data_IF_282763256075
#
_entry.id   IF_282763256075
#
_cell.length_a   1.000
_cell.length_b   1.000
_cell.length_c   1.000
_cell.angle_alpha   90.00
_cell.angle_beta   90.00
_cell.angle_gamma   90.00
#
_symmetry.space_group_name_H-M   'P 1'
#
loop_
_entity.id
_entity.type
_entity.pdbx_description
1 polymer ?
#
# COMPACT_ATOMS: atom_id res chain seq x y z
N UNK A 1 -66.04 62.97 25.57
CA UNK A 1 -65.32 62.36 26.47
C UNK A 1 -64.80 61.42 26.05
N UNK A 2 -63.32 61.64 24.92
CA UNK A 2 -62.91 60.14 24.27
C UNK A 2 -61.88 59.74 24.93
N UNK A 3 -61.73 58.44 25.51
CA UNK A 3 -60.67 57.52 26.21
C UNK A 3 -59.50 57.19 24.78
N UNK A 4 -58.56 57.67 24.64
CA UNK A 4 -56.87 57.07 24.05
C UNK A 4 -56.72 55.64 24.22
N UNK A 5 -57.02 54.62 23.71
CA UNK A 5 -56.29 53.41 24.31
C UNK A 5 -54.70 53.37 23.76
N UNK A 6 -54.06 53.53 24.48
CA UNK A 6 -52.63 53.23 23.94
C UNK A 6 -52.04 52.15 23.82
N UNK A 7 -51.58 50.94 22.85
CA UNK A 7 -51.07 49.94 22.69
C UNK A 7 -50.04 49.78 22.61
N UNK A 8 -49.12 49.06 23.89
CA UNK A 8 -47.46 48.93 24.07
C UNK A 8 -47.22 47.93 22.93
N UNK A 9 -46.51 48.25 21.50
CA UNK A 9 -46.16 46.85 21.41
C UNK A 9 -44.52 46.67 22.02
N UNK A 10 -44.65 45.25 22.87
CA UNK A 10 -43.50 44.60 22.95
C UNK A 10 -42.80 44.48 21.98
N UNK A 11 -41.88 44.35 21.17
CA UNK A 11 -40.78 44.25 20.32
C UNK A 11 -39.48 43.14 20.78
N UNK A 12 -39.95 41.55 21.00
CA UNK A 12 -38.81 40.53 21.60
C UNK A 12 -37.88 40.47 20.44
N UNK A 13 -36.37 40.66 20.62
CA UNK A 13 -35.49 40.39 19.92
C UNK A 13 -35.53 39.02 19.54
N UNK A 14 -35.36 38.67 18.12
CA UNK A 14 -35.67 37.49 18.00
C UNK A 14 -33.87 36.79 17.46
N UNK A 15 -33.24 36.56 18.81
CA UNK A 15 -31.96 36.21 19.28
C UNK A 15 -31.47 35.13 17.63
N UNK A 16 -31.61 35.16 16.23
CA UNK A 16 -30.88 34.19 15.54
C UNK A 16 -29.74 33.55 16.23
N UNK A 17 -29.46 32.48 17.24
CA UNK A 17 -28.23 32.02 17.20
C UNK A 17 -28.38 31.06 16.15
N UNK A 18 -26.92 31.49 15.21
CA UNK A 18 -26.85 30.62 14.59
C UNK A 18 -25.76 29.29 14.85
N UNK A 19 -26.73 28.66 14.29
CA UNK A 19 -25.97 27.12 14.91
C UNK A 19 -24.59 26.76 13.76
N UNK A 20 -23.83 26.68 14.29
CA UNK A 20 -22.59 26.47 13.43
C UNK A 20 -23.33 25.18 13.24
N UNK A 21 -23.81 24.54 12.08
CA UNK A 21 -23.87 23.14 11.25
C UNK A 21 -22.64 22.81 11.07
N UNK A 22 -21.62 22.79 12.09
CA UNK A 22 -20.24 21.74 11.94
C UNK A 22 -20.57 20.43 11.10
N UNK A 23 -20.29 20.44 9.83
CA UNK A 23 -20.70 19.02 8.82
C UNK A 23 -20.15 18.13 9.99
N UNK A 24 -21.05 16.69 9.49
CA UNK A 24 -20.33 15.79 10.13
C UNK A 24 -19.33 15.32 9.91
N UNK A 25 -18.45 14.66 10.78
CA UNK A 25 -17.00 14.77 10.16
C UNK A 25 -17.13 12.82 9.07
N UNK A 26 -15.94 13.44 8.37
CA UNK A 26 -15.95 12.60 7.07
C UNK A 26 -15.36 11.37 7.83
N UNK A 27 -16.11 9.64 7.51
CA UNK A 27 -15.42 8.64 7.94
C UNK A 27 -14.86 8.21 6.39
N UNK A 28 -13.52 7.79 6.54
CA UNK A 28 -13.12 7.12 5.79
C UNK A 28 -12.33 6.00 5.49
N UNK A 29 -12.32 4.38 5.12
CA UNK A 29 -11.72 3.23 5.13
C UNK A 29 -10.73 3.25 4.11
N UNK A 30 -9.40 3.15 4.49
CA UNK A 30 -7.87 3.34 3.66
C UNK A 30 -7.44 1.59 3.44
N UNK A 31 -7.30 1.19 2.78
CA UNK A 31 -6.91 -0.27 2.57
C UNK A 31 -5.83 -0.26 1.46
N UNK A 32 -4.61 -1.43 2.22
CA UNK A 32 -4.07 -2.10 1.46
C UNK A 32 -4.07 -3.68 1.16
N UNK A 33 -4.06 -4.18 -0.30
CA UNK A 33 -3.93 -5.64 -0.57
C UNK A 33 -2.85 -6.34 -1.40
N UNK A 34 -2.51 -6.96 -0.77
CA UNK A 34 -1.45 -7.67 -2.09
C UNK A 34 -2.40 -9.04 -2.62
N UNK A 35 -2.81 -9.19 -3.92
CA UNK A 35 -3.92 -9.96 -4.47
C UNK A 35 -3.21 -10.94 -4.62
N UNK A 36 -1.94 -11.30 -5.19
CA UNK A 36 -1.11 -12.00 -5.94
C UNK A 36 -1.46 -12.48 -7.39
N UNK A 37 -1.98 -11.34 -7.80
CA UNK A 37 -2.06 -11.51 -9.24
C UNK A 37 -1.00 -11.16 -10.58
N UNK A 38 0.02 -11.13 -9.88
CA UNK A 38 1.55 -11.08 -10.65
C UNK A 38 1.67 -12.44 -11.49
N UNK A 39 0.71 -12.50 -12.60
CA UNK A 39 0.25 -13.71 -13.43
C UNK A 39 1.80 -14.41 -14.08
N UNK A 40 1.95 -15.27 -14.81
CA UNK A 40 2.94 -16.41 -15.61
C UNK A 40 2.99 -15.31 -17.11
N UNK A 41 2.10 -15.19 -17.17
CA UNK A 41 1.85 -15.04 -18.81
C UNK A 41 1.34 -13.40 -18.88
N UNK A 42 2.31 -12.87 -19.94
CA UNK A 42 1.75 -10.82 -20.43
C UNK A 42 0.21 -11.09 -20.79
N UNK A 43 -0.50 -10.20 -20.23
CA UNK A 43 -1.81 -10.17 -20.52
C UNK A 43 -3.41 -11.36 -19.95
N UNK A 44 -2.55 -12.22 -19.54
CA UNK A 44 -3.59 -13.30 -18.36
C UNK A 44 -4.38 -12.59 -17.55
N UNK A 45 -3.72 -11.59 -16.77
CA UNK A 45 -4.90 -10.95 -15.89
C UNK A 45 -5.89 -10.25 -16.51
N UNK A 46 -5.57 -9.47 -18.12
CA UNK A 46 -6.08 -8.72 -18.41
C UNK A 46 -7.57 -9.95 -19.18
N UNK A 47 -6.98 -11.43 -19.76
CA UNK A 47 -7.99 -11.72 -20.52
C UNK A 47 -9.17 -12.43 -18.93
N UNK A 48 -8.67 -12.89 -17.85
CA UNK A 48 -9.66 -13.58 -16.89
C UNK A 48 -10.26 -12.33 -16.32
N UNK A 49 -10.00 -10.71 -15.95
CA UNK A 49 -10.74 -9.62 -16.28
C UNK A 49 -11.72 -9.65 -17.19
N UNK A 50 -11.94 -9.60 -18.29
CA UNK A 50 -12.45 -10.11 -19.40
C UNK A 50 -13.63 -10.71 -19.62
N UNK A 51 -13.35 -12.03 -18.73
CA UNK A 51 -13.70 -13.29 -18.76
C UNK A 51 -15.32 -12.97 -17.83
N UNK A 52 -15.04 -12.19 -16.79
CA UNK A 52 -16.12 -11.92 -15.87
C UNK A 52 -16.36 -13.27 -14.89
N UNK A 53 -15.67 -14.28 -15.00
CA UNK A 53 -15.83 -15.55 -14.55
C UNK A 53 -14.78 -16.29 -13.45
N UNK A 54 -13.48 -15.72 -13.56
CA UNK A 54 -12.33 -16.03 -13.14
C UNK A 54 -12.67 -16.25 -11.30
N UNK A 55 -12.24 -17.01 -10.78
CA UNK A 55 -12.75 -17.92 -9.53
C UNK A 55 -12.22 -17.03 -8.53
N UNK A 56 -10.88 -16.45 -8.60
CA UNK A 56 -9.89 -15.91 -7.60
C UNK A 56 -10.10 -14.13 -7.84
N UNK A 57 -10.67 -13.37 -9.38
CA UNK A 57 -10.97 -12.32 -9.16
C UNK A 57 -12.49 -11.70 -8.80
N UNK A 58 -13.18 -13.39 -8.42
CA UNK A 58 -14.71 -13.10 -7.76
C UNK A 58 -14.57 -13.09 -6.51
N UNK A 59 -13.18 -13.90 -5.74
CA UNK A 59 -13.08 -14.10 -4.26
C UNK A 59 -12.65 -12.41 -4.24
N UNK A 60 -11.63 -11.96 -4.80
CA UNK A 60 -10.87 -10.49 -4.62
C UNK A 60 -12.78 -9.62 -4.59
N UNK A 61 -13.11 -9.80 -5.21
CA UNK A 61 -14.58 -9.09 -5.48
C UNK A 61 -15.42 -8.95 -4.31
N UNK A 62 -15.57 -10.22 -3.37
CA UNK A 62 -15.92 -11.26 -2.19
C UNK A 62 -15.28 -9.93 -1.02
N UNK A 63 -13.98 -10.24 -1.15
CA UNK A 63 -13.34 -9.45 0.38
C UNK A 63 -13.96 -8.01 0.02
N UNK A 64 -13.37 -6.97 -0.95
CA UNK A 64 -13.41 -5.72 -0.97
C UNK A 64 -14.96 -5.49 -0.89
N UNK A 65 -16.07 -6.50 -1.38
CA UNK A 65 -17.53 -6.15 -0.99
C UNK A 65 -18.13 -6.33 0.35
N UNK A 66 -17.13 -7.01 0.86
CA UNK A 66 -17.01 -7.15 2.50
C UNK A 66 -16.18 -5.95 3.36
N UNK A 67 -15.13 -5.94 3.32
CA UNK A 67 -14.54 -4.46 3.52
C UNK A 67 -15.02 -3.16 3.37
N UNK A 68 -15.17 -3.11 2.34
CA UNK A 68 -15.92 -1.85 1.64
C UNK A 68 -15.04 -0.51 1.49
N UNK A 69 -13.35 -0.60 1.56
CA UNK A 69 -12.82 0.33 1.41
C UNK A 69 -13.04 1.98 0.51
N UNK A 70 -12.54 2.70 1.04
CA UNK A 70 -13.06 4.01 0.07
C UNK A 70 -11.89 4.11 -0.66
N UNK A 71 -10.62 3.92 -0.23
CA UNK A 71 -9.34 4.26 -1.25
C UNK A 71 -8.72 2.58 -0.61
N UNK A 72 -8.43 2.38 -1.80
CA UNK A 72 -7.64 0.72 -2.30
C UNK A 72 -6.38 0.27 -2.46
N UNK A 73 -5.40 0.25 -1.87
CA UNK A 73 -3.67 -0.24 -3.12
C UNK A 73 -4.06 -1.50 -3.40
N UNK A 74 -4.10 -1.92 -4.21
CA UNK A 74 -4.02 -3.55 -4.54
C UNK A 74 -2.04 -3.54 -5.30
N UNK A 75 -1.63 -4.58 -4.34
CA UNK A 75 0.08 -4.93 -4.91
C UNK A 75 -0.19 -6.21 -5.97
N UNK A 76 0.92 -6.64 -6.49
CA UNK A 76 1.00 -7.13 -7.40
C UNK A 76 -0.29 -7.74 -7.91
N UNK A 77 -0.93 -6.87 -8.76
CA UNK A 77 -1.89 -6.62 -9.59
C UNK A 77 -1.18 -6.37 -10.80
N UNK A 78 -1.30 -6.74 -11.90
CA UNK A 78 -0.17 -6.50 -13.46
C UNK A 78 -0.81 -5.37 -13.52
N UNK A 79 0.03 -5.09 -14.48
CA UNK A 79 0.05 -3.38 -15.46
C UNK A 79 0.03 -3.73 -16.95
N UNK A 80 -1.22 -3.62 -17.35
CA UNK A 80 -0.77 -2.92 -18.23
C UNK A 80 -1.42 -1.95 -19.05
N UNK A 81 -0.45 -1.31 -19.93
CA UNK A 81 -0.65 0.30 -20.52
C UNK A 81 -2.06 0.64 -21.03
N UNK A 82 -2.42 -0.71 -22.11
CA UNK A 82 -3.32 -0.43 -22.99
C UNK A 82 -4.76 -0.99 -22.55
N UNK A 83 -4.76 -1.85 -21.37
CA UNK A 83 -5.98 -3.00 -21.00
C UNK A 83 -6.59 -1.50 -19.76
N UNK A 84 -7.99 -1.42 -19.56
CA UNK A 84 -8.21 -0.87 -18.34
C UNK A 84 -9.17 -1.93 -17.72
N UNK A 85 -7.91 -2.34 -17.05
CA UNK A 85 -8.01 -3.15 -15.95
C UNK A 85 -9.05 -2.90 -14.68
N UNK A 86 -8.62 -1.55 -14.23
CA UNK A 86 -9.76 -0.81 -13.07
C UNK A 86 -11.49 -1.13 -13.64
N UNK A 87 -11.35 -1.06 -14.92
CA UNK A 87 -12.76 -0.30 -15.41
C UNK A 87 -13.04 -1.99 -15.79
N UNK A 88 -12.49 -3.07 -15.61
CA UNK A 88 -12.62 -4.41 -15.94
C UNK A 88 -13.14 -4.86 -14.78
N UNK A 89 -12.27 -4.83 -13.32
CA UNK A 89 -12.66 -5.14 -12.39
C UNK A 89 -14.27 -4.73 -11.54
N UNK A 90 -14.19 -3.23 -11.96
CA UNK A 90 -15.50 -2.60 -11.44
C UNK A 90 -16.74 -3.29 -12.30
N UNK A 91 -16.68 -3.31 -13.77
CA UNK A 91 -18.13 -3.82 -14.46
C UNK A 91 -17.76 -5.86 -14.57
N UNK A 92 -17.17 -6.52 -14.27
CA UNK A 92 -17.64 -7.71 -14.73
C UNK A 92 -17.37 -8.32 -13.19
N UNK A 93 -17.08 -7.71 -11.84
CA UNK A 93 -16.74 -8.40 -10.76
C UNK A 93 -17.32 -7.78 -9.86
N UNK A 94 -16.39 -6.41 -9.63
CA UNK A 94 -16.92 -5.62 -7.93
C UNK A 94 -18.92 -5.12 -8.52
N UNK A 95 -19.22 -4.51 -9.56
CA UNK A 95 -20.80 -4.61 -9.84
C UNK A 95 -21.35 -5.37 -9.60
N UNK A 96 -21.17 -6.75 -9.30
CA UNK A 96 -22.11 -7.94 -9.50
C UNK A 96 -22.10 -8.28 -7.70
N UNK A 97 -22.57 -8.56 -7.01
CA UNK A 97 -22.37 -9.21 -5.63
C UNK A 97 -22.01 -10.44 -5.51
N UNK A 98 -21.78 -10.44 -5.17
CA UNK A 98 -20.34 -12.15 -4.86
C UNK A 98 -21.30 -12.90 -3.40
N UNK A 99 -21.64 -13.83 -3.53
CA UNK A 99 -21.81 -15.01 -2.69
C UNK A 99 -23.45 -13.94 -2.14
N UNK A 100 -23.86 -13.60 -2.18
CA UNK A 100 -25.19 -12.41 -1.75
C UNK A 100 -24.82 -11.14 -1.31
N UNK A 101 -23.22 -10.68 -1.18
CA UNK A 101 -22.81 -9.62 -0.97
C UNK A 101 -23.09 -8.13 -1.42
N UNK A 102 -23.31 -6.79 -1.26
CA UNK A 102 -24.05 -6.26 -1.78
C UNK A 102 -22.79 -5.43 -2.68
N UNK A 103 -23.14 -4.87 -3.97
CA UNK A 103 -21.89 -4.91 -5.11
C UNK A 103 -21.66 -3.46 -5.08
N UNK A 104 -20.35 -3.08 -5.17
CA UNK A 104 -19.51 -1.65 -4.93
C UNK A 104 -19.08 -1.64 -6.37
N UNK A 105 -18.85 0.05 -6.21
CA UNK A 105 -17.98 0.18 -7.71
C UNK A 105 -16.98 1.25 -6.89
N UNK A 106 -15.56 1.53 -7.56
CA UNK A 106 -15.00 2.72 -7.81
C UNK A 106 -14.93 3.63 -8.74
N UNK A 107 -15.63 5.10 -8.56
CA UNK A 107 -14.89 5.90 -9.79
C UNK A 107 -14.04 6.41 -10.24
N UNK A 108 -13.10 6.61 -9.35
CA UNK A 108 -11.49 6.85 -9.47
C UNK A 108 -10.46 5.36 -9.21
N UNK A 109 -9.43 5.89 -10.23
CA UNK A 109 -8.42 4.58 -10.17
C UNK A 109 -7.06 6.01 -10.44
N UNK A 110 -5.79 5.13 -9.92
CA UNK A 110 -4.68 5.73 -10.60
C UNK A 110 -3.76 4.30 -10.65
N UNK A 111 -3.04 4.13 -12.01
CA UNK A 111 -2.07 3.24 -12.18
C UNK A 111 -1.09 3.82 -13.39
N UNK A 112 0.21 3.40 -12.80
CA UNK A 112 1.54 4.20 -13.43
C UNK A 112 2.29 2.87 -13.89
N UNK A 113 3.07 3.14 -15.04
CA UNK A 113 4.36 2.11 -14.92
C UNK A 113 5.03 1.84 -14.23
N UNK A 114 5.38 0.30 -14.08
CA UNK A 114 6.55 0.10 -12.64
C UNK A 114 7.51 -0.64 -13.35
N UNK A 115 8.82 -0.88 -12.22
CA UNK A 115 10.41 -1.31 -12.79
C UNK A 115 10.01 -2.90 -13.08
N UNK A 116 9.30 -3.38 -12.62
CA UNK A 116 9.38 -4.96 -12.49
C UNK A 116 9.21 -5.39 -13.92
N UNK A 117 10.43 -6.41 -14.69
CA UNK A 117 10.35 -7.08 -15.89
C UNK A 117 10.57 -5.95 -17.07
N UNK A 118 10.87 -4.25 -16.76
CA UNK A 118 11.16 -3.49 -17.59
C UNK A 118 13.23 -3.89 -17.09
N UNK A 119 13.91 -4.73 -18.76
CA UNK A 119 15.09 -4.38 -18.64
C UNK A 119 16.05 -3.44 -18.22
N UNK A 120 16.90 -3.44 -17.65
CA UNK A 120 18.20 -3.01 -17.25
C UNK A 120 19.02 -2.64 -18.66
N UNK A 121 19.10 -3.80 -19.29
CA UNK A 121 20.33 -3.60 -20.13
C UNK A 121 21.63 -3.92 -19.69
N UNK A 122 22.01 -4.38 -18.05
CA UNK A 122 22.69 -4.69 -17.12
C UNK A 122 22.59 -6.04 -16.71
N UNK A 123 23.29 -6.66 -16.43
CA UNK A 123 23.51 -8.17 -15.69
C UNK A 123 23.69 -7.42 -14.12
N UNK A 124 22.58 -7.88 -13.60
CA UNK A 124 21.87 -7.53 -12.13
C UNK A 124 22.34 -8.50 -11.18
N UNK A 125 21.96 -9.90 -11.80
CA UNK A 125 22.10 -10.94 -11.13
C UNK A 125 23.65 -11.69 -11.42
N UNK A 126 24.26 -11.35 -12.49
CA UNK A 126 26.12 -11.40 -12.61
C UNK A 126 26.35 -13.29 -12.75
N UNK A 127 25.39 -13.85 -13.50
CA UNK A 127 25.37 -14.87 -14.46
C UNK A 127 26.44 -14.55 -15.66
N UNK A 128 26.68 -12.79 -16.46
CA UNK A 128 27.57 -13.12 -17.28
C UNK A 128 26.54 -12.98 -18.30
N UNK A 129 25.79 -12.81 -18.52
CA UNK A 129 24.56 -12.77 -19.12
C UNK A 129 23.61 -11.58 -18.71
N UNK A 130 22.84 -11.37 -20.02
CA UNK A 130 21.82 -9.47 -19.81
C UNK A 130 20.23 -10.15 -20.32
N UNK A 131 19.33 -9.46 -19.56
CA UNK A 131 18.10 -9.30 -20.17
C UNK A 131 17.12 -10.37 -19.58
N UNK A 132 17.40 -11.30 -18.40
CA UNK A 132 16.66 -12.04 -17.54
C UNK A 132 15.78 -10.97 -17.02
N UNK A 133 14.77 -11.80 -16.29
CA UNK A 133 13.33 -11.50 -15.07
C UNK A 133 14.15 -10.79 -13.82
N UNK A 134 15.88 -11.62 -13.88
CA UNK A 134 16.61 -11.01 -12.50
C UNK A 134 17.45 -9.45 -13.07
N UNK A 135 17.51 -9.42 -14.25
CA UNK A 135 18.01 -8.19 -15.21
C UNK A 135 17.12 -6.84 -15.03
N UNK A 136 15.92 -7.30 -15.34
CA UNK A 136 14.72 -6.05 -14.76
C UNK A 136 15.12 -5.28 -13.55
N UNK A 137 15.10 -3.82 -13.80
CA UNK A 137 14.75 -3.02 -12.93
C UNK A 137 14.49 -3.42 -11.36
N UNK A 138 13.19 -4.18 -11.76
CA UNK A 138 12.22 -5.00 -10.67
C UNK A 138 12.40 -6.68 -11.10
N UNK A 139 12.42 -7.11 -10.54
CA UNK A 139 12.15 -8.69 -11.05
C UNK A 139 10.70 -8.97 -11.73
N UNK A 140 11.01 -9.61 -12.71
CA UNK A 140 9.60 -9.64 -13.75
C UNK A 140 9.72 -10.49 -14.89
N UNK A 141 9.00 -11.12 -15.69
CA UNK A 141 9.38 -11.58 -16.95
C UNK A 141 9.02 -10.72 -18.18
N UNK A 142 8.12 -10.03 -17.67
CA UNK A 142 7.56 -8.92 -18.75
C UNK A 142 7.28 -7.66 -18.37
N UNK A 143 7.34 -6.37 -18.66
CA UNK A 143 7.19 -5.31 -18.22
C UNK A 143 5.51 -4.73 -17.62
N UNK A 144 5.62 -3.87 -16.06
CA UNK A 144 4.69 -4.79 -15.43
C UNK A 144 3.81 -5.96 -14.90
N UNK A 145 4.22 -6.97 -14.46
CA UNK A 145 4.43 -8.11 -13.95
C UNK A 145 4.11 -7.45 -12.53
N UNK A 146 3.62 -7.54 -11.61
CA UNK A 146 3.77 -7.40 -10.22
C UNK A 146 3.53 -5.54 -9.77
N UNK A 147 2.41 -5.33 -10.93
CA UNK A 147 2.31 -3.97 -10.54
C UNK A 147 1.64 -3.40 -9.61
N UNK A 148 0.95 -2.65 -9.59
CA UNK A 148 0.14 -1.51 -8.54
C UNK A 148 -1.10 -1.08 -9.29
N UNK A 149 -2.22 -1.28 -8.29
CA UNK A 149 -3.09 -0.34 -8.82
C UNK A 149 -4.09 0.47 -7.45
N UNK A 150 -4.39 1.19 -7.36
CA UNK A 150 -4.81 2.20 -6.70
C UNK A 150 -6.69 2.72 -7.21
N UNK A 151 -7.41 2.43 -6.27
CA UNK A 151 -9.11 2.49 -6.96
C UNK A 151 -9.38 3.16 -5.66
N UNK A 152 -9.99 4.13 -5.80
CA UNK A 152 -11.09 5.13 -5.24
C UNK A 152 -12.47 5.80 -5.48
N UNK A 153 -12.93 5.89 -4.36
CA UNK A 153 -14.45 6.72 -4.30
C UNK A 153 -14.19 8.36 -4.54
N UNK A 154 -13.13 8.68 -4.53
CA UNK A 154 -12.28 10.03 -4.41
C UNK A 154 -11.95 10.10 -5.51
N UNK A 155 -12.03 11.41 -6.44
CA UNK A 155 -11.05 11.65 -6.94
C UNK A 155 -9.24 11.94 -6.84
N UNK A 156 -8.42 11.26 -7.40
CA UNK A 156 -7.21 11.95 -7.48
C UNK A 156 -6.56 12.54 -8.29
N UNK A 157 -5.88 14.10 -7.86
CA UNK A 157 -5.55 15.06 -8.69
C UNK A 157 -4.23 14.38 -9.01
N UNK A 158 -4.06 14.01 -10.26
CA UNK A 158 -2.81 13.21 -10.94
C UNK A 158 -1.93 14.66 -11.30
N UNK A 159 -2.15 15.60 -11.17
CA UNK A 159 -1.48 16.75 -12.02
C UNK A 159 -0.21 17.20 -10.71
N UNK A 160 -1.28 16.79 -9.37
CA UNK A 160 -0.44 17.32 -7.82
C UNK A 160 0.43 15.70 -7.30
N UNK A 161 -0.03 14.83 -8.14
CA UNK A 161 0.29 13.45 -7.65
C UNK A 161 1.84 13.22 -8.32
N UNK A 162 2.82 12.44 -7.17
CA UNK A 162 4.14 12.24 -7.78
C UNK A 162 4.54 10.96 -7.52
N UNK A 163 5.60 10.39 -8.47
CA UNK A 163 5.95 8.92 -8.80
C UNK A 163 7.34 9.42 -8.80
N UNK A 164 8.13 7.88 -8.50
CA UNK A 164 9.39 8.06 -8.25
C UNK A 164 10.45 6.76 -8.68
N UNK A 165 9.54 6.21 -10.05
CA UNK A 165 9.72 5.02 -10.60
C UNK A 165 11.56 4.88 -10.75
N UNK A 166 11.88 6.01 -11.20
CA UNK A 166 13.27 6.32 -11.64
C UNK A 166 14.18 7.02 -10.50
N UNK A 167 13.56 7.20 -9.39
CA UNK A 167 15.01 7.09 -8.63
C UNK A 167 15.95 6.56 -8.24
N UNK A 168 16.97 7.10 -7.96
CA UNK A 168 18.59 6.46 -8.78
C UNK A 168 19.14 5.86 -6.72
N UNK A 169 18.68 4.53 -6.83
CA UNK A 169 19.74 4.39 -5.34
C UNK A 169 20.86 5.20 -4.79
N UNK A 170 21.35 5.05 -5.61
CA UNK A 170 22.94 5.80 -5.65
C UNK A 170 22.94 7.23 -4.89
N UNK A 171 21.35 8.18 -5.11
CA UNK A 171 20.88 9.49 -4.88
C UNK A 171 20.77 9.85 -3.38
N UNK A 172 20.37 8.16 -3.05
CA UNK A 172 19.96 7.97 -1.02
C UNK A 172 20.98 8.24 -0.28
N UNK A 173 21.47 9.44 0.22
CA UNK A 173 22.59 9.84 1.33
C UNK A 173 22.62 8.58 2.19
N UNK A 174 24.20 8.18 2.70
CA UNK A 174 24.20 6.39 3.41
C UNK A 174 23.39 5.47 2.63
N UNK A 175 22.81 5.53 1.42
CA UNK A 175 22.55 4.52 0.88
C UNK A 175 23.06 3.02 1.04
N UNK A 176 22.24 2.11 1.54
CA UNK A 176 22.99 0.39 1.62
C UNK A 176 23.57 -0.13 0.87
N UNK A 177 24.75 0.09 -0.42
CA UNK A 177 25.10 -0.83 -1.10
C UNK A 177 25.24 -2.00 -0.54
N UNK A 178 25.35 -3.10 -1.26
CA UNK A 178 25.07 -4.04 -1.19
C UNK A 178 27.04 -4.63 -1.39
N UNK A 179 27.16 -5.53 -0.31
CA UNK A 179 29.03 -5.96 -0.49
C UNK A 179 28.51 -7.47 0.02
N UNK A 180 29.87 -7.76 -0.71
CA UNK A 180 30.46 -9.15 -0.81
C UNK A 180 30.82 -9.62 0.76
N UNK A 181 30.93 -10.76 1.43
CA UNK A 181 31.27 -10.64 2.53
C UNK A 181 32.80 -10.44 2.99
N UNK A 182 33.52 -10.76 1.46
CA UNK A 182 34.66 -10.44 1.93
C UNK A 182 34.81 -8.39 1.62
N UNK A 183 33.54 -7.54 1.79
CA UNK A 183 34.20 -6.26 1.86
C UNK A 183 33.82 -5.80 0.12
N UNK A 184 34.22 -6.74 -0.93
CA UNK A 184 34.32 -5.65 -1.94
C UNK A 184 32.50 -5.67 -2.53
N UNK A 185 32.51 -4.54 -3.43
CA UNK A 185 31.21 -3.91 -3.37
C UNK A 185 30.55 -5.31 -4.55
N UNK A 186 29.04 -5.63 -4.04
CA UNK A 186 28.41 -6.44 -4.86
C UNK A 186 27.87 -6.05 -6.62
N UNK A 187 27.61 -4.47 -6.57
CA UNK A 187 27.80 -4.18 -8.10
C UNK A 187 28.83 -3.08 -8.10
N UNK A 188 29.56 -3.55 -9.50
CA UNK A 188 30.62 -2.36 -9.90
C UNK A 188 29.66 -1.33 -9.91
N UNK A 189 30.91 -0.11 -10.02
CA UNK A 189 30.50 1.27 -9.55
C UNK A 189 29.27 1.92 -10.71
N UNK A 190 30.00 1.30 -12.22
CA UNK A 190 29.09 1.94 -13.43
C UNK A 190 27.81 1.42 -13.04
N UNK A 191 27.53 0.32 -12.79
CA UNK A 191 25.79 -0.13 -12.19
C UNK A 191 25.50 0.25 -10.85
N UNK A 192 26.32 0.63 -9.81
CA UNK A 192 25.62 1.02 -8.76
C UNK A 192 25.05 2.23 -9.21
N UNK A 193 25.67 3.10 -10.19
CA UNK A 193 25.04 4.54 -10.31
C UNK A 193 24.08 4.91 -10.93
N UNK A 194 23.62 3.38 -12.03
CA UNK A 194 22.49 3.55 -12.62
C UNK A 194 21.10 2.83 -11.78
N UNK A 195 21.61 2.06 -10.97
CA UNK A 195 20.15 0.99 -10.26
C UNK A 195 19.07 1.98 -9.27
N UNK A 196 17.83 1.72 -10.12
CA UNK A 196 16.97 2.67 -9.60
C UNK A 196 16.56 1.69 -8.26
N UNK A 197 15.90 2.72 -6.98
CA UNK A 197 15.47 1.96 -5.99
C UNK A 197 14.58 1.34 -6.04
N UNK A 198 13.50 1.74 -6.47
CA UNK A 198 12.32 0.99 -6.46
C UNK A 198 12.26 -0.25 -7.09
N UNK A 199 12.02 -0.83 -6.92
CA UNK A 199 11.43 -2.50 -7.52
C UNK A 199 10.15 -2.39 -8.79
N UNK A 200 9.21 -1.80 -7.73
CA UNK A 200 8.14 -1.17 -8.65
C UNK A 200 8.12 0.24 -8.66
N UNK A 201 7.29 1.30 -7.81
CA UNK A 201 7.34 2.77 -7.74
C UNK A 201 7.38 3.26 -6.42
N UNK A 202 7.54 4.25 -6.01
CA UNK A 202 6.60 4.84 -4.94
C UNK A 202 5.30 5.65 -5.79
N UNK A 203 4.43 5.81 -5.29
CA UNK A 203 4.00 6.79 -5.66
C UNK A 203 2.54 7.81 -4.69
N UNK A 204 3.39 9.10 -4.66
CA UNK A 204 2.38 9.69 -4.22
C UNK A 204 1.18 10.50 -4.50
N UNK A 205 0.52 10.47 -4.36
CA UNK A 205 -1.71 10.07 -4.85
C UNK A 205 -2.15 11.34 -3.99
N UNK A 206 -2.15 12.44 -4.44
CA UNK A 206 -2.92 13.65 -3.89
C UNK A 206 -4.70 13.53 -3.90
N UNK A 207 -5.54 13.15 -3.28
CA UNK A 207 -6.49 12.59 -3.20
C UNK A 207 -7.81 14.21 -2.49
N UNK A 208 -8.56 14.21 -3.18
CA UNK A 208 -9.45 15.84 -2.49
C UNK A 208 -10.58 15.07 -2.52
N UNK A 209 -10.83 14.85 -1.08
CA UNK A 209 -12.26 14.18 -0.52
C UNK A 209 -13.27 15.54 0.14
N UNK A 210 -14.14 15.30 -0.27
CA UNK A 210 -14.63 16.85 -0.30
C UNK A 210 -14.10 17.75 -0.04
N UNK A 211 -13.28 18.15 -1.05
CA UNK A 211 -12.74 19.99 -0.12
C UNK A 211 -11.61 19.30 1.12
N UNK A 212 -11.29 18.74 1.36
CA UNK A 212 -10.40 17.67 1.88
C UNK A 212 -8.79 17.59 1.32
N UNK A 213 -7.77 17.48 1.64
CA UNK A 213 -6.46 16.94 1.10
C UNK A 213 -6.12 15.99 2.18
N UNK A 214 -5.74 14.53 1.33
CA UNK A 214 -5.05 13.49 1.82
C UNK A 214 -4.35 12.87 0.77
N UNK A 215 -3.33 12.54 0.87
CA UNK A 215 -2.13 11.80 0.30
C UNK A 215 -1.99 10.12 0.81
N UNK A 216 -2.01 9.42 -0.20
CA UNK A 216 -1.64 7.84 -0.20
C UNK A 216 -0.54 7.81 -0.72
N UNK A 217 0.48 7.64 0.33
CA UNK A 217 2.34 6.98 -0.15
C UNK A 217 2.06 5.72 -0.39
N UNK A 218 1.97 5.50 -1.55
CA UNK A 218 2.07 3.57 -2.16
C UNK A 218 2.97 3.46 -2.60
N UNK A 219 3.29 2.09 -2.09
CA UNK A 219 4.56 1.40 -2.84
C UNK A 219 4.67 0.04 -2.21
N UNK A 220 5.73 -0.80 -3.40
CA UNK A 220 5.26 -2.30 -2.90
C UNK A 220 7.17 -2.30 -3.18
N UNK A 221 7.90 -2.30 -1.67
CA UNK A 221 9.58 -2.75 -1.81
C UNK A 221 9.74 -4.26 -2.18
N UNK A 222 11.16 -4.11 -2.86
CA UNK A 222 11.66 -5.92 -2.86
C UNK A 222 11.40 -6.82 -1.70
N UNK A 223 10.92 -8.03 -1.35
CA UNK A 223 11.27 -8.97 -0.88
C UNK A 223 12.96 -9.20 -0.64
N UNK A 224 12.86 -9.31 0.92
CA UNK A 224 14.35 -9.52 1.53
C UNK A 224 14.81 -10.83 1.39
N UNK A 225 14.50 -11.81 0.49
CA UNK A 225 14.78 -13.09 0.28
C UNK A 225 15.34 -13.46 -1.66
N UNK A 226 15.26 -14.39 -1.87
CA UNK A 226 16.32 -14.95 -2.74
C UNK A 226 17.56 -14.01 -3.21
N UNK A 227 18.39 -14.00 -2.43
CA UNK A 227 19.34 -13.51 -2.31
C UNK A 227 20.99 -14.29 -1.67
N UNK A 228 21.98 -13.81 -1.54
CA UNK A 228 23.04 -14.68 -1.11
C UNK A 228 23.39 -13.72 0.03
N UNK A 229 24.82 -14.07 0.30
CA UNK A 229 25.34 -13.74 2.13
C UNK A 229 25.54 -12.22 1.61
N UNK A 230 25.39 -11.35 0.48
CA UNK A 230 25.57 -9.83 0.28
C UNK A 230 24.34 -9.18 0.53
N UNK A 231 22.96 -9.79 0.70
CA UNK A 231 21.68 -9.21 1.11
C UNK A 231 21.29 -8.02 0.95
N UNK A 232 21.86 -8.20 -0.96
CA UNK A 232 21.11 -7.12 -1.88
C UNK A 232 19.83 -6.68 -1.81
N UNK A 233 18.99 -7.75 -1.49
CA UNK A 233 17.32 -7.63 -1.69
C UNK A 233 16.96 -7.17 -0.16
N UNK A 234 17.30 -7.48 1.02
CA UNK A 234 17.29 -6.71 1.95
C UNK A 234 17.67 -5.46 2.20
N UNK A 235 18.80 -5.05 1.88
CA UNK A 235 19.26 -3.78 2.04
C UNK A 235 18.09 -2.37 0.81
N UNK A 236 18.03 -3.09 -0.50
CA UNK A 236 17.04 -2.23 -1.03
C UNK A 236 15.93 -2.22 -0.29
N UNK A 237 15.15 -3.44 0.31
CA UNK A 237 13.74 -2.96 0.94
C UNK A 237 14.03 -2.64 2.08
N UNK A 238 15.33 -2.28 2.67
CA UNK A 238 15.34 -1.22 4.10
C UNK A 238 15.38 -0.02 3.22
N UNK A 239 16.29 0.41 2.04
CA UNK A 239 16.14 1.85 1.64
C UNK A 239 14.61 2.23 0.62
N UNK A 240 14.43 0.87 0.31
CA UNK A 240 12.77 1.52 -0.40
C UNK A 240 11.70 2.06 1.00
N UNK A 241 11.81 1.14 2.28
CA UNK A 241 11.01 1.88 3.10
C UNK A 241 11.61 3.19 3.80
N UNK A 242 12.46 3.41 3.73
CA UNK A 242 13.60 4.31 4.03
C UNK A 242 12.92 5.41 3.48
N UNK A 243 12.94 5.40 2.10
CA UNK A 243 12.65 6.24 1.38
C UNK A 243 10.94 7.00 2.11
N UNK A 244 10.13 6.60 2.17
CA UNK A 244 8.93 7.48 2.61
C UNK A 244 9.15 7.65 4.42
N UNK A 245 10.29 7.09 4.90
CA UNK A 245 10.63 7.61 6.02
C UNK A 245 10.90 9.10 5.81
N UNK A 246 11.99 9.30 4.94
CA UNK A 246 12.78 10.70 4.68
C UNK A 246 12.26 11.56 3.74
N UNK A 247 11.20 11.01 2.98
CA UNK A 247 10.05 11.40 2.54
C UNK A 247 9.09 12.37 3.28
N UNK A 248 8.49 11.83 4.43
CA UNK A 248 7.74 12.35 5.60
C UNK A 248 8.34 13.16 6.25
N UNK A 249 9.45 12.81 6.67
CA UNK A 249 10.57 13.97 7.74
C UNK A 249 10.50 15.61 7.66
N UNK A 250 9.71 16.21 8.50
CA UNK A 250 9.12 17.18 8.50
C UNK A 250 10.43 18.28 7.98
N UNK A 251 11.92 17.98 8.55
CA UNK A 251 13.27 18.38 8.01
C UNK A 251 13.35 18.24 6.44
N UNK A 252 12.50 17.72 5.68
CA UNK A 252 12.89 18.03 4.83
C UNK A 252 13.92 16.79 3.90
N UNK A 253 13.53 16.56 2.82
CA UNK A 253 14.31 15.22 1.54
C UNK A 253 14.65 15.82 0.43
N UNK A 254 15.13 17.14 0.17
CA UNK A 254 15.69 17.53 -0.33
C UNK A 254 16.56 16.83 -1.57
N UNK A 255 17.36 15.87 -1.31
CA UNK A 255 18.02 14.70 -2.79
C UNK A 255 16.59 14.18 -3.52
N UNK A 256 15.54 13.66 -2.75
CA UNK A 256 14.52 13.03 -3.41
C UNK A 256 13.61 13.71 -4.33
N UNK A 257 14.05 13.22 -5.78
CA UNK A 257 13.77 13.78 -6.66
C UNK A 257 12.86 12.93 -7.31
N UNK A 258 11.54 13.09 -7.88
CA UNK A 258 10.30 12.57 -8.65
C UNK A 258 11.05 12.23 -10.39
N UNK A 259 9.76 11.91 -10.62
CA UNK A 259 9.85 11.26 -12.17
C UNK A 259 9.63 12.41 -13.14
N UNK A 260 9.42 13.59 -12.91
CA UNK A 260 8.81 15.09 -13.37
C UNK A 260 10.05 16.04 -13.13
N UNK A 261 11.32 15.76 -12.27
CA UNK A 261 11.98 16.37 -11.84
C UNK A 261 12.13 17.07 -10.54
N UNK A 262 11.11 17.38 -9.66
CA UNK A 262 10.77 18.12 -8.52
C UNK A 262 11.13 17.24 -7.69
N UNK A 263 12.48 18.22 -6.93
CA UNK A 263 13.13 17.96 -5.29
C UNK A 263 11.71 17.65 -4.10
N UNK A 264 12.35 17.22 -3.24
CA UNK A 264 11.26 17.63 -1.98
C UNK A 264 10.85 16.45 -1.60
N UNK A 265 10.71 16.40 -0.21
CA UNK A 265 9.55 15.68 0.76
C UNK A 265 7.93 15.99 0.76
N UNK A 266 7.12 15.43 1.24
CA UNK A 266 5.70 16.03 1.16
C UNK A 266 5.91 17.25 2.21
N UNK A 267 4.66 18.50 2.28
CA UNK A 267 4.94 19.28 2.80
C UNK A 267 4.76 19.14 4.41
N UNK A 268 5.31 19.77 5.41
CA UNK A 268 5.34 20.14 6.92
C UNK A 268 3.56 20.11 7.04
N UNK A 269 2.60 19.21 7.95
CA UNK A 269 1.54 19.35 8.26
C UNK A 269 0.64 18.90 7.26
N UNK A 270 1.05 18.38 5.98
CA UNK A 270 -0.32 17.56 5.03
C UNK A 270 -0.43 16.37 5.31
N UNK A 271 -1.58 15.86 5.69
CA UNK A 271 -2.18 14.50 5.89
C UNK A 271 -1.76 13.36 4.92
N UNK A 272 -1.26 12.28 5.67
CA UNK A 272 -1.45 11.02 4.30
C UNK A 272 -1.15 9.83 5.09
N UNK A 273 -1.28 8.85 4.49
CA UNK A 273 -1.39 7.45 4.73
C UNK A 273 -0.48 6.38 4.04
N UNK A 274 0.71 5.93 4.63
CA UNK A 274 1.64 5.51 3.84
C UNK A 274 1.01 3.53 4.05
N UNK A 275 0.86 2.80 2.67
CA UNK A 275 0.18 1.67 2.20
C UNK A 275 0.82 1.08 1.57
N UNK A 276 0.59 -0.74 1.96
CA UNK A 276 1.50 -1.25 0.69
C UNK A 276 2.06 -2.46 1.56
N UNK A 277 2.28 -3.77 0.40
CA UNK A 277 2.70 -4.95 1.48
C UNK A 277 4.29 -4.24 1.65
N UNK A 278 4.75 -4.02 2.44
CA UNK A 278 6.36 -3.82 2.66
C UNK A 278 7.07 -4.67 2.90
N UNK A 279 6.91 -6.19 2.54
CA UNK A 279 8.00 -7.14 2.97
C UNK A 279 8.96 -7.20 4.10
N UNK A 280 8.47 -6.43 4.92
CA UNK A 280 9.54 -6.45 5.91
C UNK A 280 8.29 -6.58 7.56
N UNK A 281 8.88 -7.95 8.30
CA UNK A 281 8.20 -7.95 9.28
C UNK A 281 9.14 -6.83 10.75
N UNK A 282 8.41 -6.58 11.38
CA UNK A 282 9.42 -6.16 12.61
C UNK A 282 10.06 -6.84 13.80
N UNK A 283 9.63 -8.22 13.60
CA UNK A 283 10.36 -8.95 14.64
C UNK A 283 11.07 -10.31 13.90
N UNK A 284 10.30 -11.09 13.15
CA UNK A 284 10.48 -12.03 12.49
C UNK A 284 10.91 -12.21 10.59
N UNK A 285 10.81 -13.31 10.22
CA UNK A 285 11.46 -13.06 8.91
C UNK A 285 12.59 -12.72 8.64
N UNK A 286 13.50 -12.75 7.51
CA UNK A 286 14.70 -12.12 6.86
C UNK A 286 14.85 -10.84 6.49
N UNK A 287 13.97 -9.76 7.14
CA UNK A 287 14.46 -8.57 7.40
C UNK A 287 15.39 -8.24 7.15
N UNK A 288 16.06 -6.77 6.70
CA UNK A 288 17.10 -6.14 7.31
C UNK A 288 16.98 -5.69 8.45
N UNK A 289 17.94 -5.47 9.41
CA UNK A 289 17.66 -5.17 10.83
C UNK A 289 16.98 -3.69 10.54
N UNK A 290 15.53 -3.66 11.27
CA UNK A 290 15.35 -2.32 11.68
C UNK A 290 14.76 -1.87 10.28
N UNK A 291 14.25 -2.44 9.24
CA UNK A 291 13.87 -1.95 8.13
C UNK A 291 12.45 -1.47 8.20
N UNK A 292 11.18 -1.94 8.73
CA UNK A 292 10.21 -0.90 8.96
C UNK A 292 9.88 -0.43 9.84
N UNK A 293 10.97 -0.94 11.09
CA UNK A 293 11.18 0.30 12.56
C UNK A 293 11.20 1.65 12.13
N UNK A 294 12.22 1.91 11.09
CA UNK A 294 12.03 3.32 10.66
C UNK A 294 10.91 3.98 10.51
N UNK A 295 9.75 3.55 10.12
CA UNK A 295 8.23 4.22 9.69
C UNK A 295 7.37 4.12 10.86
N UNK A 296 7.69 2.42 11.53
CA UNK A 296 6.77 2.80 13.22
C UNK A 296 7.56 3.60 14.17
N UNK A 297 8.94 3.27 14.00
CA UNK A 297 9.30 4.72 15.30
C UNK A 297 9.43 6.04 14.75
N UNK A 298 9.14 6.30 13.73
CA UNK A 298 9.13 7.91 13.22
C UNK A 298 8.33 8.69 14.37
N UNK A 299 8.31 10.10 14.43
CA UNK A 299 7.67 11.01 15.70
C UNK A 299 6.29 11.33 15.15
N UNK A 300 6.52 11.70 13.71
CA UNK A 300 5.29 12.25 12.90
C UNK A 300 4.40 11.07 12.58
N UNK A 301 4.53 9.99 12.33
CA UNK A 301 3.87 8.52 12.07
C UNK A 301 2.79 8.17 13.01
N UNK A 302 1.90 8.03 13.38
CA UNK A 302 1.04 7.68 14.04
C UNK A 302 0.55 5.80 13.53
N UNK A 303 1.85 4.93 14.46
CA UNK A 303 1.85 3.41 14.40
C UNK A 303 0.66 2.99 15.61
N UNK A 304 0.04 3.72 16.60
CA UNK A 304 -0.54 2.89 17.43
C UNK A 304 -1.48 2.05 17.26
N UNK A 305 -2.50 2.56 15.99
CA UNK A 305 -3.76 1.31 16.07
C UNK A 305 -2.68 0.15 15.08
N UNK A 306 -2.32 -0.86 15.49
CA UNK A 306 -1.79 -2.60 14.78
C UNK A 306 -3.26 -3.16 14.81
N UNK A 307 -3.19 -3.31 13.22
CA UNK A 307 -4.28 -4.02 12.82
C UNK A 307 -4.56 -6.06 13.24
N UNK A 308 -5.48 -6.43 13.49
CA UNK A 308 -5.49 -7.62 13.81
C UNK A 308 -6.73 -8.29 13.59
N UNK A 309 -6.07 -9.98 13.62
CA UNK A 309 -7.29 -10.49 13.27
C UNK A 309 -7.28 -11.77 14.09
N UNK A 310 -8.81 -12.13 14.09
CA UNK A 310 -8.62 -13.51 15.31
C UNK A 310 -8.13 -14.93 14.22
N UNK A 311 -8.43 -15.01 12.86
CA UNK A 311 -7.64 -15.95 11.93
C UNK A 311 -6.37 -16.06 12.09
N UNK A 312 -5.29 -15.23 11.86
CA UNK A 312 -4.36 -14.96 12.08
C UNK A 312 -3.70 -15.60 13.33
N UNK A 313 -4.26 -15.93 14.64
CA UNK A 313 -3.86 -16.16 15.26
C UNK A 313 -4.25 -17.45 15.53
N UNK A 314 -5.81 -17.80 14.70
CA UNK A 314 -5.68 -18.94 14.61
C UNK A 314 -4.93 -19.87 14.18
N UNK A 315 -4.39 -19.70 12.40
CA UNK A 315 -3.92 -19.70 11.57
C UNK A 315 -2.61 -20.38 12.70
N UNK A 316 -1.95 -19.56 13.17
CA UNK A 316 -0.53 -19.89 13.48
C UNK A 316 -0.40 -21.26 14.39
N UNK A 317 -1.39 -21.09 15.29
CA UNK A 317 -1.78 -22.28 16.31
C UNK A 317 -1.77 -23.24 15.37
N UNK A 318 -2.41 -23.60 14.48
CA UNK A 318 -2.96 -24.80 13.90
C UNK A 318 -1.64 -25.15 12.62
N UNK A 319 -1.26 -24.26 11.98
CA UNK A 319 0.24 -24.52 11.62
C UNK A 319 1.32 -24.77 12.16
N UNK A 320 1.49 -24.13 13.16
CA UNK A 320 3.04 -24.52 14.10
C UNK A 320 3.79 -24.53 13.31
N UNK A 321 4.86 -25.16 12.85
CA UNK A 321 6.15 -25.06 12.32
C UNK A 321 7.03 -24.23 12.67
N UNK A 322 7.32 -23.20 11.65
CA UNK A 322 7.58 -21.76 12.08
C UNK A 322 7.22 -20.94 12.69
N UNK A 323 5.75 -20.63 12.94
CA UNK A 323 5.22 -19.71 14.08
C UNK A 323 5.36 -19.74 15.12
N UNK A 324 6.20 -21.35 15.75
CA UNK A 324 6.53 -21.67 16.97
C UNK A 324 7.89 -21.10 17.43
N UNK A 325 8.20 -20.38 16.29
CA UNK A 325 9.62 -19.96 17.18
C UNK A 325 9.22 -18.20 16.83
N UNK A 326 8.51 -17.46 16.16
CA UNK A 326 8.47 -16.30 15.54
C UNK A 326 8.22 -15.40 17.38
N UNK A 327 8.21 -14.44 17.30
CA UNK A 327 8.32 -13.62 18.33
C UNK A 327 7.42 -12.29 18.49
N UNK A 328 6.56 -12.21 17.29
CA UNK A 328 5.41 -11.45 17.01
C UNK A 328 4.24 -11.55 17.58
N UNK A 329 3.30 -10.98 17.84
CA UNK A 329 1.78 -11.52 18.36
C UNK A 329 1.06 -12.01 16.78
N UNK A 330 0.85 -13.45 16.61
CA UNK A 330 0.18 -13.94 15.22
C UNK A 330 -1.10 -12.87 14.75
N UNK A 331 -1.53 -12.30 15.73
CA UNK A 331 -3.44 -11.57 15.32
C UNK A 331 -2.80 -10.70 14.44
N UNK A 332 -1.28 -10.26 14.73
CA UNK A 332 -0.71 -8.99 14.41
C UNK A 332 -0.89 -9.52 12.26
N UNK A 333 -0.35 -10.49 12.01
CA UNK A 333 -0.05 -11.33 10.81
C UNK A 333 -0.80 -10.62 9.78
N UNK A 334 -0.27 -10.83 8.42
CA UNK A 334 -0.77 -10.37 6.98
C UNK A 334 -0.66 -11.53 6.28
N UNK A 335 0.70 -11.43 6.29
CA UNK A 335 0.94 -12.65 5.60
C UNK A 335 0.95 -14.75 5.73
N UNK A 336 0.82 -15.55 4.84
CA UNK A 336 0.59 -16.89 5.13
C UNK A 336 1.23 -17.61 4.23
N UNK A 337 2.47 -18.21 4.42
CA UNK A 337 3.78 -18.75 4.03
C UNK A 337 4.04 -20.03 4.31
N UNK A 338 4.75 -20.78 4.28
CA UNK A 338 5.11 -22.39 4.18
C UNK A 338 5.31 -22.13 5.40
N UNK A 339 4.43 -23.34 6.19
CA UNK A 339 4.22 -23.51 7.61
C UNK A 339 5.31 -23.80 7.60
N UNK A 340 6.92 -24.39 7.70
CA UNK A 340 7.85 -25.07 7.90
C UNK A 340 9.11 -24.54 7.85
N UNK A 341 8.96 -23.27 6.99
CA UNK A 341 10.40 -22.56 6.09
C UNK A 341 9.87 -20.55 7.20
N UNK A 342 8.91 -20.11 6.93
CA UNK A 342 8.71 -18.48 7.20
C UNK A 342 7.87 -18.32 8.22
N UNK A 343 6.43 -19.32 8.22
CA UNK A 343 4.95 -19.36 8.87
C UNK A 343 4.86 -17.75 8.25
N UNK A 344 3.84 -17.17 9.39
CA UNK A 344 3.22 -16.12 8.81
C UNK A 344 3.67 -14.93 9.49
N UNK A 345 3.97 -14.03 8.85
CA UNK A 345 4.34 -12.08 9.21
C UNK A 345 3.29 -11.26 9.05
N UNK A 346 3.80 -9.95 9.45
CA UNK A 346 3.34 -8.85 9.28
C UNK A 346 3.80 -8.40 8.37
N UNK A 347 3.61 -8.20 7.23
CA UNK A 347 4.32 -7.44 6.20
C UNK A 347 3.53 -6.31 5.40
N UNK A 348 2.14 -6.47 5.23
CA UNK A 348 1.00 -5.18 4.72
C UNK A 348 0.43 -3.96 5.99
N UNK A 349 0.67 -3.14 5.52
CA UNK A 349 0.79 -2.32 6.75
C UNK A 349 -0.33 -0.45 5.92
N UNK A 350 -0.78 0.09 6.66
CA UNK A 350 -1.15 1.21 6.63
C UNK A 350 -0.82 2.38 7.92
N UNK A 351 -0.51 2.91 7.17
CA UNK A 351 0.07 3.95 8.49
C UNK A 351 0.25 5.63 8.50
N UNK A 352 -0.73 6.03 9.03
CA UNK A 352 -1.53 7.47 8.94
C UNK A 352 -0.70 8.60 9.64
N UNK A 353 -0.37 9.47 9.09
CA UNK A 353 0.46 10.54 9.74
C UNK A 353 -0.47 11.02 11.02
N UNK A 354 0.80 11.81 11.75
CA UNK A 354 0.04 11.82 13.28
C UNK A 354 -0.73 13.30 13.03
N UNK A 355 -1.85 13.06 13.77
CA UNK A 355 -2.70 14.19 13.35
C UNK A 355 -3.93 13.73 12.35
N UNK A 356 -4.15 13.05 11.82
CA UNK A 356 -5.35 12.21 11.15
C UNK A 356 -6.06 11.08 12.80
N UNK A 357 -6.87 11.44 12.36
CA UNK A 357 -7.86 10.78 14.14
C UNK A 357 -8.80 9.49 13.36
N UNK A 358 -7.65 8.70 13.79
CA UNK A 358 -7.83 7.33 13.83
C UNK A 358 -9.00 6.10 14.52
N UNK A 359 -9.98 5.54 13.75
CA UNK A 359 -10.93 5.07 14.41
C UNK A 359 -10.74 3.92 14.94
N UNK A 360 -10.16 3.12 14.11
CA UNK A 360 -9.75 2.02 14.09
C UNK A 360 -9.52 1.06 12.61
N UNK A 361 -8.61 -0.03 12.99
CA UNK A 361 -7.88 -1.00 12.06
C UNK A 361 -8.15 -2.35 12.16
N UNK A 362 -7.71 -3.01 11.25
CA UNK A 362 -7.96 -4.64 11.37
C UNK A 362 -7.56 -5.56 9.90
N UNK A 363 -7.17 -6.47 9.56
CA UNK A 363 -6.59 -7.31 9.14
C UNK A 363 -8.00 -8.17 8.85
N UNK A 364 -8.24 -8.67 7.39
CA UNK A 364 -9.51 -9.27 6.91
C UNK A 364 -8.79 -10.68 7.00
N UNK A 365 -9.01 -11.69 8.34
CA UNK A 365 -8.74 -12.73 8.27
C UNK A 365 -9.42 -13.45 8.90
N UNK A 366 -10.58 -13.79 8.60
CA UNK A 366 -11.91 -14.36 9.36
C UNK A 366 -11.42 -15.78 10.12
N UNK A 367 -11.35 -16.28 11.46
CA UNK A 367 -11.32 -17.57 11.94
C UNK A 367 -12.43 -18.34 11.40
N UNK A 368 -11.96 -20.01 11.41
CA UNK A 368 -12.57 -20.84 10.75
C UNK A 368 -13.99 -20.85 11.41
N UNK A 369 -15.01 -20.70 11.06
CA UNK A 369 -16.45 -20.76 10.74
C UNK A 369 -16.55 -19.40 10.80
N UNK A 370 -15.88 -18.37 10.69
CA UNK A 370 -17.02 -17.33 10.62
C UNK A 370 -17.12 -16.24 9.21
N UNK A 371 -17.91 -15.91 8.34
CA UNK A 371 -18.23 -15.27 7.33
C UNK A 371 -17.09 -14.96 6.27
N UNK A 372 -16.70 -15.10 5.43
CA UNK A 372 -15.45 -14.82 4.88
C UNK A 372 -14.03 -15.55 5.04
N UNK A 373 -14.41 -16.71 6.17
CA UNK A 373 -13.38 -17.30 6.16
C UNK A 373 -12.63 -18.46 4.60
N UNK A 374 -13.86 -18.73 4.17
CA UNK A 374 -14.03 -19.62 2.51
C UNK A 374 -13.11 -18.73 1.54
N UNK A 375 -12.97 -17.44 1.76
CA UNK A 375 -12.10 -16.54 0.99
C UNK A 375 -10.82 -15.88 1.17
N UNK A 376 -10.15 -16.57 2.49
CA UNK A 376 -8.84 -16.52 2.57
C UNK A 376 -8.20 -17.02 1.86
N UNK A 377 -7.92 -18.20 1.36
CA UNK A 377 -7.08 -18.78 0.50
C UNK A 377 -7.07 -17.99 -1.13
N UNK A 378 -7.66 -17.05 -1.51
CA UNK A 378 -7.56 -15.92 -2.71
C UNK A 378 -6.03 -15.39 -3.17
N UNK A 379 -5.29 -14.84 -1.57
CA UNK A 379 -4.03 -14.70 -1.76
C UNK A 379 -3.26 -15.36 -0.47
N UNK A 380 -2.20 -15.73 -0.47
CA UNK A 380 -0.82 -15.66 0.58
C UNK A 380 -1.20 -14.47 1.46
N UNK A 381 -1.74 -13.39 1.04
CA UNK A 381 -1.71 -12.00 2.06
C UNK A 381 -2.76 -11.69 2.06
N UNK A 382 -3.43 -11.16 3.19
CA UNK A 382 -4.90 -10.17 4.00
C UNK A 382 -4.93 -9.27 3.43
N UNK A 383 -5.99 -8.62 3.46
CA UNK A 383 -6.39 -7.24 3.40
C UNK A 383 -6.27 -6.33 4.42
N UNK A 384 -5.72 -5.68 4.61
CA UNK A 384 -5.20 -4.82 5.90
C UNK A 384 -6.04 -2.95 5.62
N UNK A 385 -6.60 -2.88 6.47
CA UNK A 385 -7.35 -1.53 6.82
C UNK A 385 -7.19 -0.63 7.70
N UNK A 386 -7.34 0.61 7.70
CA UNK A 386 -7.52 1.66 8.23
C UNK A 386 -8.39 2.77 8.25
N UNK A 387 -9.56 3.01 9.46
CA UNK A 387 -10.60 3.81 9.06
C UNK A 387 -10.08 5.03 10.11
N UNK A 388 -10.19 6.58 9.17
CA UNK A 388 -9.77 7.74 9.68
C UNK A 388 -10.80 8.89 9.65
N UNK A 389 -11.13 9.46 11.04
CA UNK A 389 -12.16 10.54 10.73
C UNK A 389 -11.26 11.98 9.89
N UNK A 390 -11.47 12.74 9.03
CA UNK A 390 -11.35 14.08 8.39
C UNK A 390 -11.82 15.10 8.86
#
# INVERSE_FOLDING_TARGET
MHRYLLALLCCIPVSCQSANDEEPPLQIRIATFNVAMGLETQGALAAALESGSDARLKQLAAILQTARPDILLLNEFDYDPVVDAAGLLNRNYLAKGQGGRQPMRYRHHFRAPVNTGVDSGLDLDRDGQKGGPNDAWGFGRFPGQYGMLVLSKFPVRTDESRTFRNFLWSAMPGALRPSNPDGSSYYPDETWLQLRLSSKSHWDLDFNIEGRELHLLAFHPTPPVFDGPDDHNGRRNHDEIRFWRDYTDPSGADYIVDDQGAAGGIGPGTPFVIAGDFNADPLDGDSYPGAVAQLLDAPWIDSSCVPRSAGGAEAAREQAGANRRHRGDPATDTGDFSDQQVGNLRLDYVLPSKGLHVIGCGVFWPAAGEPGHDLVSMSDHRLVWLDVQL
#
